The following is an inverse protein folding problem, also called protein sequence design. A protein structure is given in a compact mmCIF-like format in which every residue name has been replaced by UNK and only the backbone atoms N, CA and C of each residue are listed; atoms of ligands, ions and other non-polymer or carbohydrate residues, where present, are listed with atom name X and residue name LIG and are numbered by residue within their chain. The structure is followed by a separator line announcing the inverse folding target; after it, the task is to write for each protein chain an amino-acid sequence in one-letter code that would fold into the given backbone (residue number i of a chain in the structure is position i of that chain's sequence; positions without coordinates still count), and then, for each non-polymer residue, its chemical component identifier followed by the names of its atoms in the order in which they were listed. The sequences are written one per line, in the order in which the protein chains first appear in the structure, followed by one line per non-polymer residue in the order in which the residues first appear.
data_IF_093715395102
#
_entry.id   IF_093715395102
#
_cell.length_a   1.000
_cell.length_b   1.000
_cell.length_c   1.000
_cell.angle_alpha   90.00
_cell.angle_beta   90.00
_cell.angle_gamma   90.00
#
_symmetry.space_group_name_H-M   'P 1'
#
loop_
_entity.id
_entity.type
_entity.pdbx_description
1 polymer ?
#
# COMPACT_ATOMS: atom_id res chain seq x y z
N UNK A 1 -11.02 -17.60 33.57
CA UNK A 1 -11.09 -16.08 32.71
C UNK A 1 -10.54 -16.09 31.18
N UNK A 2 -11.42 -16.28 30.37
CA UNK A 2 -10.94 -16.55 28.95
C UNK A 2 -10.36 -15.33 28.59
N UNK A 3 -9.23 -15.37 27.81
CA UNK A 3 -8.72 -14.27 27.40
C UNK A 3 -8.72 -13.27 26.05
N UNK A 4 -8.83 -12.07 26.34
CA UNK A 4 -9.10 -10.64 25.56
C UNK A 4 -8.33 -11.08 24.52
N UNK A 5 -8.73 -11.68 23.25
CA UNK A 5 -7.88 -11.52 22.03
C UNK A 5 -8.04 -10.16 21.76
N UNK A 6 -6.90 -9.04 21.73
CA UNK A 6 -6.53 -7.34 21.72
C UNK A 6 -5.91 -7.53 19.79
N UNK A 7 -6.31 -8.49 19.17
CA UNK A 7 -5.32 -8.67 17.72
C UNK A 7 -6.09 -8.68 16.94
N UNK A 8 -5.80 -7.52 15.87
CA UNK A 8 -7.20 -7.75 14.39
C UNK A 8 -6.02 -7.98 13.54
N UNK A 9 -6.12 -9.18 12.71
CA UNK A 9 -5.46 -9.58 11.32
C UNK A 9 -6.93 -9.07 10.28
N UNK A 10 -6.47 -8.62 9.53
CA UNK A 10 -7.32 -7.94 7.67
C UNK A 10 -6.73 -8.74 6.81
N UNK A 11 -7.61 -9.40 6.12
CA UNK A 11 -6.85 -9.77 4.81
C UNK A 11 -7.93 -8.82 3.48
N UNK A 12 -6.90 -8.41 2.67
CA UNK A 12 -7.21 -7.95 1.24
C UNK A 12 -6.50 -6.30 0.96
N UNK A 13 -6.82 -5.45 0.30
CA UNK A 13 -6.22 -4.34 -0.01
C UNK A 13 -6.21 -3.23 1.08
N UNK A 14 -5.05 -2.53 1.17
CA UNK A 14 -4.66 -2.43 2.23
C UNK A 14 -5.45 -1.12 2.91
N UNK A 15 -6.00 -0.65 1.67
CA UNK A 15 -6.63 1.31 1.61
C UNK A 15 -7.44 1.17 1.77
N UNK A 16 -8.47 -0.35 1.07
CA UNK A 16 -10.17 -0.52 1.41
C UNK A 16 -10.21 -1.42 2.62
N UNK A 17 -8.59 -2.00 3.68
CA UNK A 17 -9.40 -2.34 4.61
C UNK A 17 -9.36 -1.07 6.00
N UNK A 18 -8.47 -0.44 6.01
CA UNK A 18 -7.93 0.70 6.81
C UNK A 18 -9.51 1.66 6.75
N UNK A 19 -9.73 1.62 5.38
CA UNK A 19 -11.61 2.91 5.58
C UNK A 19 -12.36 2.16 5.48
N UNK A 20 -12.48 0.70 5.88
CA UNK A 20 -14.39 0.25 6.04
C UNK A 20 -13.69 -0.71 7.65
N UNK A 21 -12.65 -0.58 8.30
CA UNK A 21 -12.38 -1.65 9.29
C UNK A 21 -11.94 -1.60 10.64
N UNK A 22 -10.51 0.33 10.11
CA UNK A 22 -10.17 0.61 11.24
C UNK A 22 -10.81 2.23 11.44
N UNK A 23 -10.77 2.11 12.69
CA UNK A 23 -11.75 3.24 13.29
C UNK A 23 -10.68 4.78 13.07
N UNK A 24 -11.05 6.03 13.05
CA UNK A 24 -10.37 7.31 13.15
C UNK A 24 -9.50 7.67 14.41
N UNK A 25 -8.46 8.25 14.08
CA UNK A 25 -7.74 8.27 15.29
C UNK A 25 -7.61 7.23 16.66
N UNK A 26 -7.49 6.11 15.96
CA UNK A 26 -7.16 4.63 16.53
C UNK A 26 -5.76 4.37 16.73
N UNK A 27 -4.99 4.51 15.74
CA UNK A 27 -3.63 4.29 15.84
C UNK A 27 -2.47 5.28 16.80
N UNK A 28 -1.88 4.77 17.26
CA UNK A 28 -1.07 5.49 18.21
C UNK A 28 0.27 5.35 17.15
N UNK A 29 1.05 4.35 16.85
CA UNK A 29 1.78 3.67 16.11
C UNK A 29 1.51 2.85 14.91
N UNK A 30 2.28 3.64 13.48
CA UNK A 30 2.35 2.65 12.25
C UNK A 30 3.72 1.67 12.41
N UNK A 31 3.55 0.95 11.86
CA UNK A 31 4.85 0.03 11.46
C UNK A 31 4.52 -0.11 9.82
N UNK A 32 5.50 0.21 8.88
CA UNK A 32 5.17 0.25 7.49
C UNK A 32 6.48 -0.46 6.74
N UNK A 33 6.37 -1.91 5.73
CA UNK A 33 7.46 -1.88 5.16
C UNK A 33 7.14 -2.10 3.41
N UNK A 34 6.73 -1.02 3.04
CA UNK A 34 6.03 -1.26 1.42
C UNK A 34 7.13 -1.50 0.53
N UNK A 35 6.71 -2.30 -0.31
CA UNK A 35 7.89 -2.39 -1.62
C UNK A 35 8.50 -1.51 -2.39
N UNK A 36 10.03 -1.32 -2.66
CA UNK A 36 10.44 -0.38 -2.60
C UNK A 36 10.99 -0.01 -3.99
N UNK A 37 10.06 -0.68 -4.76
CA UNK A 37 9.87 -0.76 -6.29
C UNK A 37 11.39 -1.23 -6.74
N UNK A 38 12.26 -2.03 -6.17
CA UNK A 38 13.47 -2.63 -6.53
C UNK A 38 13.73 -2.84 -7.78
N UNK A 39 12.79 -3.57 -8.70
CA UNK A 39 12.09 -4.46 -9.88
C UNK A 39 12.73 -5.53 -9.72
N UNK A 40 13.02 -6.13 -8.75
CA UNK A 40 13.04 -7.43 -8.35
C UNK A 40 11.91 -8.24 -7.81
N UNK A 41 11.86 -9.41 -8.44
CA UNK A 41 10.83 -10.83 -8.70
C UNK A 41 11.14 -11.57 -6.57
N UNK A 42 10.54 -11.51 -5.84
CA UNK A 42 11.09 -12.41 -4.92
C UNK A 42 10.47 -13.65 -4.60
N UNK A 43 11.65 -14.82 -5.02
CA UNK A 43 10.80 -16.08 -4.53
C UNK A 43 10.68 -16.53 -3.05
N UNK A 44 9.60 -16.68 -2.67
CA UNK A 44 9.76 -17.71 -1.57
C UNK A 44 10.55 -19.05 -1.91
N UNK A 45 11.65 -18.76 -1.09
CA UNK A 45 12.25 -20.42 -1.07
C UNK A 45 11.51 -21.76 0.19
N UNK A 46 10.71 -21.78 -0.09
CA UNK A 46 10.31 -23.14 1.07
C UNK A 46 11.12 -23.95 1.02
N UNK A 47 12.10 -24.15 2.10
CA UNK A 47 13.28 -25.52 2.58
C UNK A 47 12.21 -26.30 3.01
N UNK A 48 11.33 -26.73 1.99
CA UNK A 48 10.26 -28.12 2.32
C UNK A 48 11.07 -29.59 1.61
N UNK A 49 11.80 -30.25 2.69
CA UNK A 49 12.69 -31.52 2.06
C UNK A 49 11.12 -32.51 1.48
N UNK A 50 10.80 -32.21 0.33
CA UNK A 50 9.51 -33.38 -0.03
C UNK A 50 9.88 -32.70 -1.91
N UNK A 51 9.86 -34.37 -2.91
CA UNK A 51 9.64 -33.49 -4.14
C UNK A 51 8.61 -32.61 -4.79
N UNK A 52 9.06 -31.36 -5.17
CA UNK A 52 8.37 -30.20 -6.20
C UNK A 52 7.59 -30.15 -6.15
N UNK A 53 7.22 -28.69 -6.76
CA UNK A 53 6.58 -27.95 -7.35
C UNK A 53 5.65 -27.09 -6.10
N UNK A 54 6.58 -26.07 -5.48
CA UNK A 54 5.85 -24.38 -5.29
C UNK A 54 6.66 -23.79 -4.81
N UNK A 55 7.62 -23.47 -5.98
CA UNK A 55 7.85 -21.65 -6.46
C UNK A 55 7.00 -20.56 -6.39
N UNK A 56 6.19 -20.58 -4.60
CA UNK A 56 5.39 -18.99 -4.01
C UNK A 56 6.10 -18.00 -4.91
N UNK A 57 5.35 -17.61 -6.18
CA UNK A 57 6.07 -15.91 -5.98
C UNK A 57 5.83 -15.30 -4.84
N UNK A 58 6.99 -14.63 -4.19
CA UNK A 58 6.47 -13.83 -2.57
C UNK A 58 5.75 -12.82 -2.86
N UNK A 59 6.13 -11.73 -4.30
CA UNK A 59 5.56 -10.84 -4.15
C UNK A 59 6.30 -10.17 -5.81
N UNK A 60 5.97 -9.13 -6.33
CA UNK A 60 6.48 -8.50 -7.37
C UNK A 60 6.96 -7.04 -6.41
N UNK A 61 8.27 -6.62 -6.74
CA UNK A 61 8.57 -5.46 -5.95
C UNK A 61 8.90 -4.57 -7.41
N UNK A 62 7.47 -4.63 -7.78
CA UNK A 62 7.35 -3.78 -8.90
C UNK A 62 5.89 -2.74 -9.22
N UNK A 63 6.26 -1.69 -9.06
CA UNK A 63 5.24 -0.57 -8.85
C UNK A 63 5.11 0.58 -10.06
N UNK A 64 4.16 0.68 -10.79
CA UNK A 64 4.10 1.43 -11.69
C UNK A 64 3.20 3.30 -12.10
N UNK A 65 2.85 4.05 -12.15
CA UNK A 65 2.01 5.25 -11.80
C UNK A 65 1.13 4.68 -13.29
N UNK A 66 -0.01 3.61 -12.37
CA UNK A 66 -1.36 2.63 -13.07
C UNK A 66 -2.31 3.97 -12.57
N UNK A 67 -3.48 3.54 -13.39
CA UNK A 67 -4.88 4.26 -12.88
C UNK A 67 -5.71 4.35 -11.89
N UNK A 68 -5.14 3.21 -10.87
CA UNK A 68 -5.77 3.49 -9.48
C UNK A 68 -4.69 4.86 -9.10
N UNK A 69 -3.32 5.16 -9.05
CA UNK A 69 -2.78 5.77 -8.47
C UNK A 69 -3.29 7.21 -8.62
N UNK A 70 -3.48 7.26 -10.23
CA UNK A 70 -4.15 8.71 -10.71
C UNK A 70 -5.39 8.95 -9.80
N UNK A 71 -6.42 7.83 -9.60
CA UNK A 71 -7.52 8.18 -8.87
C UNK A 71 -7.45 8.78 -7.48
N UNK A 72 -6.20 8.01 -6.89
CA UNK A 72 -5.81 8.09 -5.45
C UNK A 72 -5.25 9.87 -5.09
N UNK A 73 -4.28 9.88 -5.93
CA UNK A 73 -3.87 11.57 -6.83
C UNK A 73 -5.16 12.75 -6.63
N UNK A 74 -5.91 12.14 -7.78
CA UNK A 74 -7.00 12.97 -7.88
C UNK A 74 -8.20 13.34 -6.10
N UNK A 75 -8.68 12.35 -5.95
CA UNK A 75 -8.62 12.32 -4.53
C UNK A 75 -8.17 13.73 -3.84
N UNK A 76 -6.59 12.85 -3.68
CA UNK A 76 -6.44 13.89 -2.50
C UNK A 76 -6.00 15.08 -3.11
N UNK A 77 -5.87 15.81 -4.18
CA UNK A 77 -6.17 16.65 -5.15
C UNK A 77 -7.16 17.63 -5.08
N UNK A 78 -8.58 17.37 -4.97
CA UNK A 78 -9.31 17.53 -4.89
C UNK A 78 -10.21 18.20 -3.60
N UNK A 79 -9.44 16.85 -2.80
CA UNK A 79 -10.06 17.01 -1.25
C UNK A 79 -11.16 17.55 -0.54
N UNK A 80 -11.96 16.85 -1.66
CA UNK A 80 -13.66 16.55 -1.50
C UNK A 80 -13.83 16.17 0.19
N UNK A 81 -13.98 17.03 0.63
CA UNK A 81 -15.29 17.19 2.01
C UNK A 81 -13.77 17.70 3.29
N UNK A 82 -12.44 18.21 2.41
CA UNK A 82 -11.59 18.77 3.76
C UNK A 82 -11.27 17.87 4.14
N UNK A 83 -10.58 16.78 3.71
CA UNK A 83 -10.08 15.91 4.62
C UNK A 83 -8.35 16.12 4.58
N UNK A 84 -7.85 16.67 3.98
CA UNK A 84 -6.30 16.92 3.70
C UNK A 84 -5.94 18.32 3.92
N UNK A 85 -5.15 18.70 4.69
CA UNK A 85 -4.48 19.86 4.81
C UNK A 85 -3.72 20.20 3.36
N UNK A 86 -3.47 21.87 3.51
CA UNK A 86 -2.90 22.19 2.27
C UNK A 86 -1.32 21.31 2.33
N UNK A 87 -1.06 21.61 3.11
CA UNK A 87 0.22 21.29 2.62
C UNK A 87 0.56 19.81 2.66
N UNK A 88 -0.04 18.78 2.47
CA UNK A 88 -0.38 17.51 2.18
C UNK A 88 -0.51 17.36 0.81
N UNK A 89 -1.57 18.56 0.75
CA UNK A 89 -2.32 18.66 -1.10
C UNK A 89 -0.56 18.96 -1.83
N UNK A 90 0.09 19.91 -1.37
CA UNK A 90 0.98 20.37 -2.21
C UNK A 90 2.04 19.35 -2.29
N UNK A 91 2.35 18.73 -1.48
CA UNK A 91 3.38 17.81 -1.09
C UNK A 91 3.16 17.38 -2.65
N UNK A 92 2.29 16.39 -1.91
CA UNK A 92 1.52 15.16 -2.96
C UNK A 92 1.18 16.31 -4.38
N UNK A 93 0.88 17.15 -4.73
CA UNK A 93 1.03 17.76 -5.92
C UNK A 93 2.85 17.75 -6.46
N UNK A 94 3.41 18.23 -5.73
CA UNK A 94 4.84 18.06 -5.71
C UNK A 94 5.19 16.26 -6.33
N UNK A 95 5.53 15.75 -5.64
CA UNK A 95 5.58 15.00 -5.87
C UNK A 95 4.92 13.64 -7.15
N UNK A 96 3.87 13.94 -7.98
CA UNK A 96 3.60 13.75 -9.24
C UNK A 96 4.46 13.86 -10.35
N UNK A 97 4.88 15.52 -9.97
CA UNK A 97 5.91 15.91 -11.04
C UNK A 97 7.47 15.01 -11.43
N UNK A 98 7.45 14.05 -10.24
CA UNK A 98 8.86 13.24 -10.13
C UNK A 98 8.24 11.68 -10.12
N UNK A 99 7.19 10.99 -9.51
CA UNK A 99 6.99 10.10 -9.77
C UNK A 99 6.28 9.42 -10.80
N UNK A 100 5.50 9.98 -11.37
CA UNK A 100 4.31 9.59 -12.37
C UNK A 100 5.38 9.27 -13.79
N UNK A 101 5.27 8.43 -14.07
CA UNK A 101 6.23 8.45 -15.68
C UNK A 101 5.47 8.86 -17.02
N UNK A 102 6.54 10.01 -16.91
CA UNK A 102 5.87 10.85 -18.30
C UNK A 102 5.88 10.05 -19.59
N UNK A 103 4.84 9.68 -20.83
CA UNK A 103 4.36 9.47 -21.27
C UNK A 103 5.42 9.81 -21.95
N UNK A 104 6.06 9.01 -22.84
CA UNK A 104 7.21 9.42 -24.11
C UNK A 104 6.27 9.32 -25.09
N UNK A 105 5.65 10.17 -25.62
CA UNK A 105 4.95 10.73 -27.15
C UNK A 105 6.28 10.22 -28.11
#
# INVERSE_FOLDING_TARGET
METKHKNNLYYGDNLEVLRKKVSDESVDLCYIDPPFNSKRSYNQIYLNIGEDKAQAQAFIDTWSWDTLAEQGYQEIALNEGGRFTPQIIELIKGLRNVICEKSTE
#
